data_IF_276984430373
#
_entry.id   IF_276984430373
#
_cell.length_a   1.000
_cell.length_b   1.000
_cell.length_c   1.000
_cell.angle_alpha   90.00
_cell.angle_beta   90.00
_cell.angle_gamma   90.00
#
_symmetry.space_group_name_H-M   'P 1'
#
loop_
_entity.id
_entity.type
_entity.pdbx_description
1 polymer ?
#
# COMPACT_ATOMS: atom_id res chain seq x y z
N UNK A 1 0.44 -29.49 -7.51
CA UNK A 1 0.10 -28.52 -8.53
C UNK A 1 0.94 -27.55 -8.01
N UNK A 2 1.69 -26.51 -9.15
CA UNK A 2 2.08 -25.20 -8.54
C UNK A 2 1.59 -24.24 -8.67
N UNK A 3 1.21 -23.79 -7.71
CA UNK A 3 0.67 -22.68 -7.29
C UNK A 3 1.19 -21.20 -7.92
N UNK A 4 0.04 -20.39 -8.95
CA UNK A 4 0.52 -19.84 -9.50
C UNK A 4 1.17 -18.48 -9.60
N UNK A 5 0.63 -18.28 -8.19
CA UNK A 5 0.47 -17.23 -7.09
C UNK A 5 2.38 -16.49 -6.88
N UNK A 6 2.71 -15.84 -7.15
CA UNK A 6 3.77 -15.04 -7.69
C UNK A 6 3.98 -14.30 -5.81
N UNK A 7 5.08 -14.92 -5.08
CA UNK A 7 4.92 -14.05 -3.53
C UNK A 7 4.97 -12.93 -3.63
N UNK A 8 4.43 -11.68 -3.28
CA UNK A 8 4.77 -10.17 -3.02
C UNK A 8 5.93 -10.14 -2.34
N UNK A 9 6.81 -9.55 -3.01
CA UNK A 9 8.26 -8.70 -2.42
C UNK A 9 7.98 -7.99 -1.56
N UNK A 10 9.01 -7.69 -0.55
CA UNK A 10 8.82 -6.34 0.43
C UNK A 10 8.89 -4.97 -0.12
N UNK A 11 9.31 -4.92 -1.32
CA UNK A 11 9.06 -3.91 -2.08
C UNK A 11 7.58 -3.81 -2.95
N UNK A 12 6.58 -4.32 -3.29
CA UNK A 12 5.55 -4.88 -3.45
C UNK A 12 4.64 -4.35 -2.46
N UNK A 13 5.22 -4.75 -0.89
CA UNK A 13 4.03 -4.45 -0.26
C UNK A 13 4.25 -2.72 0.11
N UNK A 14 5.54 -2.64 0.05
CA UNK A 14 6.18 -1.10 0.51
C UNK A 14 4.99 -0.39 -0.17
N UNK A 15 5.27 -0.38 -1.71
CA UNK A 15 4.53 0.35 -2.98
C UNK A 15 3.36 0.74 -2.39
N UNK A 16 2.50 -0.79 -1.92
CA UNK A 16 1.11 -0.83 -1.95
C UNK A 16 0.68 -0.07 -0.08
N UNK A 17 1.62 -0.06 0.81
CA UNK A 17 1.53 0.81 1.77
C UNK A 17 1.53 2.20 1.45
N UNK A 18 2.51 2.49 0.60
CA UNK A 18 2.97 4.05 0.15
C UNK A 18 2.27 4.54 -0.62
N UNK A 19 1.08 4.05 -1.75
CA UNK A 19 0.27 4.46 -2.77
C UNK A 19 -0.44 5.49 -2.42
N UNK A 20 -1.12 5.50 -1.36
CA UNK A 20 -2.45 6.07 -0.57
C UNK A 20 -2.11 7.75 -0.61
N UNK A 21 -0.44 7.64 0.41
CA UNK A 21 0.15 9.01 0.48
C UNK A 21 0.51 9.65 -0.68
N UNK A 22 0.97 8.83 -1.86
CA UNK A 22 1.06 9.96 -3.11
C UNK A 22 0.51 9.92 -4.05
N UNK A 23 -1.01 9.13 -4.20
CA UNK A 23 -1.78 9.16 -5.23
C UNK A 23 -2.37 10.74 -5.19
N UNK A 24 -2.61 11.34 -4.33
CA UNK A 24 -3.32 12.49 -4.23
C UNK A 24 -2.58 13.74 -4.58
N UNK A 25 -1.34 13.94 -4.56
CA UNK A 25 -0.46 14.56 -4.04
C UNK A 25 0.06 15.17 -5.99
N UNK A 26 -0.12 16.63 -5.97
CA UNK A 26 -0.18 16.85 -7.52
C UNK A 26 1.44 17.27 -7.90
N UNK A 27 2.25 17.89 -6.56
CA UNK A 27 3.47 18.12 -6.66
C UNK A 27 4.44 16.78 -6.18
N UNK A 28 5.60 16.62 -7.43
CA UNK A 28 6.38 15.66 -7.18
C UNK A 28 7.14 16.15 -6.28
N UNK A 29 7.57 16.98 -6.13
CA UNK A 29 8.66 17.03 -4.19
C UNK A 29 7.94 16.64 -3.81
N UNK A 30 6.63 16.93 -3.45
CA UNK A 30 5.78 16.62 -1.90
C UNK A 30 5.03 14.95 -2.47
N UNK A 31 5.49 14.31 -3.40
CA UNK A 31 5.84 13.15 -3.51
C UNK A 31 6.69 12.27 -2.87
N UNK A 32 7.66 12.79 -3.04
CA UNK A 32 9.12 12.42 -2.93
C UNK A 32 8.91 12.48 -1.29
N UNK A 33 8.46 13.73 -0.66
CA UNK A 33 8.86 13.90 0.82
C UNK A 33 7.37 13.12 1.28
N UNK A 34 6.46 12.63 0.56
CA UNK A 34 5.33 11.34 1.52
C UNK A 34 5.95 10.00 1.37
N UNK A 35 7.10 9.69 0.45
CA UNK A 35 7.44 8.47 0.08
C UNK A 35 8.54 8.47 1.02
N UNK A 36 9.53 9.53 1.37
CA UNK A 36 10.47 8.76 2.17
C UNK A 36 9.57 9.05 3.88
N UNK A 37 8.78 9.93 3.98
CA UNK A 37 8.31 9.94 5.22
C UNK A 37 7.44 8.45 5.79
N UNK A 38 7.12 7.85 4.41
CA UNK A 38 6.77 6.34 4.46
C UNK A 38 7.27 5.30 5.02
N UNK A 39 8.90 5.38 3.96
CA UNK A 39 10.00 4.95 4.46
C UNK A 39 10.08 4.89 6.20
N UNK A 40 10.37 6.65 6.05
CA UNK A 40 10.79 5.97 7.32
C UNK A 40 9.83 5.41 8.48
N UNK A 41 8.39 5.75 8.47
CA UNK A 41 7.73 4.69 9.45
C UNK A 41 7.57 3.25 9.11
N UNK A 42 7.57 3.15 7.94
CA UNK A 42 8.44 2.01 8.00
C UNK A 42 9.44 1.07 8.92
N UNK A 43 10.37 1.54 8.42
CA UNK A 43 11.33 1.29 9.27
C UNK A 43 11.44 1.63 10.61
N UNK A 44 10.72 2.42 11.32
CA UNK A 44 10.48 2.74 12.74
C UNK A 44 9.77 1.23 13.02
N UNK A 45 8.54 1.23 12.34
CA UNK A 45 8.02 -0.27 12.38
C UNK A 45 8.56 -1.41 12.64
N UNK A 46 9.56 -1.67 12.85
CA UNK A 46 10.28 -2.70 13.42
C UNK A 46 10.34 -2.87 14.88
N UNK A 47 10.74 -1.91 14.98
CA UNK A 47 11.14 -1.67 16.55
C UNK A 47 9.87 -2.36 17.43
N UNK A 48 10.53 -3.21 17.96
CA UNK A 48 9.67 -4.29 18.57
C UNK A 48 8.43 -3.83 20.15
N UNK A 49 9.02 -2.33 20.34
CA UNK A 49 7.84 -1.83 21.61
C UNK A 49 7.91 -0.33 21.15
N UNK A 50 6.56 0.73 21.49
CA UNK A 50 5.75 1.54 21.27
C UNK A 50 7.17 2.36 21.80
N UNK A 51 7.66 2.47 23.15
CA UNK A 51 8.45 3.14 24.04
C UNK A 51 9.79 3.58 22.77
N UNK A 52 10.33 1.84 22.24
CA UNK A 52 11.19 2.69 21.42
C UNK A 52 10.94 3.20 19.91
N UNK A 53 10.10 2.70 19.34
CA UNK A 53 9.19 3.24 18.43
C UNK A 53 9.25 5.09 18.47
N UNK A 54 8.56 5.26 19.55
CA UNK A 54 8.78 7.34 19.75
C UNK A 54 9.70 7.14 20.13
N UNK A 55 11.05 6.86 20.64
CA UNK A 55 12.91 7.31 20.89
C UNK A 55 13.14 7.66 19.09
N UNK A 56 12.46 6.45 18.16
CA UNK A 56 13.48 6.74 17.04
C UNK A 56 12.72 8.23 16.50
N UNK A 57 11.22 8.25 16.26
CA UNK A 57 10.74 9.30 16.04
C UNK A 57 11.15 10.79 16.49
N UNK A 58 11.13 10.99 17.53
CA UNK A 58 11.90 11.69 18.03
C UNK A 58 13.55 12.08 17.94
N UNK A 59 14.35 10.97 17.78
CA UNK A 59 15.75 10.95 17.16
C UNK A 59 15.71 11.55 15.31
N UNK A 60 14.63 10.82 14.72
CA UNK A 60 14.44 11.41 13.34
C UNK A 60 14.30 13.17 13.54
N UNK A 61 13.50 13.53 14.39
CA UNK A 61 13.23 14.87 14.79
C UNK A 61 14.21 15.60 14.13
N UNK A 62 15.22 15.02 16.15
CA UNK A 62 16.19 15.74 16.57
C UNK A 62 17.35 16.10 15.03
N UNK A 63 17.23 15.59 14.08
CA UNK A 63 18.39 15.11 12.99
C UNK A 63 17.71 16.02 12.24
N UNK A 64 16.49 15.85 11.70
CA UNK A 64 15.85 17.38 11.04
C UNK A 64 16.04 18.50 11.38
N UNK A 65 15.72 18.72 12.81
CA UNK A 65 15.93 19.97 13.42
C UNK A 65 17.67 20.35 13.52
N UNK A 66 18.48 19.29 13.58
CA UNK A 66 20.01 19.85 13.45
C UNK A 66 20.33 19.95 11.98
N UNK A 67 19.79 19.37 10.95
CA UNK A 67 20.04 19.61 9.63
C UNK A 67 19.68 21.17 8.99
N UNK A 68 18.30 21.93 9.81
CA UNK A 68 18.52 23.07 9.15
C UNK A 68 18.73 24.23 9.83
N UNK A 69 18.46 25.20 9.10
CA UNK A 69 19.25 26.48 9.28
C UNK A 69 18.14 27.74 9.95
N UNK A 70 16.70 27.30 9.82
CA UNK A 70 15.72 27.86 10.82
C UNK A 70 14.75 27.37 11.91
N UNK A 71 14.68 27.71 12.57
CA UNK A 71 13.48 27.12 13.25
C UNK A 71 12.47 26.46 12.98
N UNK A 72 12.02 25.37 13.33
CA UNK A 72 10.86 24.66 12.73
C UNK A 72 9.74 25.63 12.95
N UNK A 73 9.25 25.74 11.96
CA UNK A 73 7.26 26.24 12.06
C UNK A 73 6.53 25.72 13.18
N UNK A 74 5.61 26.55 14.29
CA UNK A 74 4.95 25.91 15.56
C UNK A 74 4.22 25.07 14.96
N UNK A 75 4.36 23.85 15.25
CA UNK A 75 3.43 23.04 15.28
C UNK A 75 3.89 21.99 14.64
N UNK A 76 4.84 21.93 13.89
CA UNK A 76 5.61 20.80 12.63
C UNK A 76 5.92 19.82 12.97
N UNK A 77 7.05 20.43 14.35
CA UNK A 77 7.17 18.77 15.12
C UNK A 77 6.38 18.32 15.13
N UNK A 78 5.08 18.61 15.90
CA UNK A 78 3.65 17.61 16.53
C UNK A 78 3.21 17.10 15.14
N UNK A 79 3.04 17.88 13.89
CA UNK A 79 2.15 17.11 12.89
C UNK A 79 3.36 15.83 12.15
N UNK A 80 4.75 15.97 12.25
CA UNK A 80 5.42 15.38 11.96
C UNK A 80 5.33 14.18 12.60
N UNK A 81 5.90 14.18 13.60
CA UNK A 81 5.21 13.02 15.25
C UNK A 81 4.27 12.49 14.80
N UNK A 82 3.36 13.23 14.28
CA UNK A 82 1.87 11.99 14.99
C UNK A 82 1.85 11.30 13.10
N UNK A 83 2.36 12.32 12.19
CA UNK A 83 2.42 11.35 11.09
C UNK A 83 3.25 10.28 10.90
N UNK A 84 4.84 10.13 11.38
CA UNK A 84 5.53 8.86 11.44
C UNK A 84 4.41 7.70 12.56
N UNK A 85 3.97 8.52 13.71
CA UNK A 85 3.49 7.09 14.39
C UNK A 85 1.89 6.93 13.38
N UNK A 86 1.15 7.36 12.90
CA UNK A 86 0.44 6.65 11.90
C UNK A 86 0.57 6.01 11.16
N UNK A 87 1.70 5.89 10.25
CA UNK A 87 2.56 5.57 9.18
C UNK A 87 2.98 4.44 10.04
N UNK A 88 3.66 4.10 11.21
CA UNK A 88 3.93 2.42 11.74
C UNK A 88 2.44 2.29 12.36
N UNK A 89 1.77 2.14 12.88
CA UNK A 89 0.86 1.98 13.09
C UNK A 89 0.40 1.11 11.89
N UNK A 90 -0.15 1.92 11.02
CA UNK A 90 -0.59 1.56 9.43
C UNK A 90 0.75 0.28 8.96
N UNK A 91 1.27 0.72 8.43
CA UNK A 91 2.33 -0.69 8.26
C UNK A 91 2.20 -1.90 9.51
N UNK A 92 2.03 -2.24 10.47
CA UNK A 92 2.05 -2.97 11.49
C UNK A 92 0.74 -3.81 11.38
N UNK A 93 -0.43 -3.23 10.99
CA UNK A 93 -1.78 -3.47 10.71
C UNK A 93 -1.75 -4.21 9.40
N UNK A 94 -1.48 -3.79 8.47
CA UNK A 94 -0.88 -4.17 6.96
C UNK A 94 0.22 -5.28 7.14
N UNK A 95 1.25 -5.14 7.13
CA UNK A 95 2.31 -6.26 7.26
C UNK A 95 2.64 -5.96 8.68
N UNK A 96 2.11 -6.86 9.19
CA UNK A 96 3.24 -7.90 10.93
C UNK A 96 3.99 -8.48 10.74
N UNK A 97 4.01 -9.40 9.17
CA UNK A 97 4.93 -10.17 9.60
C UNK A 97 6.42 -10.10 8.81
N UNK A 98 6.89 -8.86 8.09
CA UNK A 98 7.36 -8.05 7.08
C UNK A 98 7.97 -7.11 8.22
N UNK A 99 9.64 -8.46 8.51
CA UNK A 99 10.39 -7.66 9.40
C UNK A 99 11.53 -6.99 8.32
N UNK A 100 11.74 -6.94 7.16
CA UNK A 100 12.87 -6.60 6.83
C UNK A 100 12.86 -4.76 6.49
N UNK A 101 13.96 -4.21 6.34
CA UNK A 101 14.06 -2.79 6.47
C UNK A 101 14.57 -2.45 4.63
N UNK A 102 13.97 -0.98 4.64
CA UNK A 102 14.01 -0.29 3.31
C UNK A 102 14.86 0.59 3.65
N UNK A 103 16.49 0.47 3.03
CA UNK A 103 17.57 1.47 3.87
C UNK A 103 16.95 2.94 2.71
N UNK A 104 16.08 2.43 1.57
CA UNK A 104 16.16 3.67 0.72
C UNK A 104 15.03 3.31 -0.34
N UNK A 105 13.99 4.12 -0.82
CA UNK A 105 12.61 4.34 -1.43
C UNK A 105 12.77 5.92 -1.92
N UNK A 106 13.28 5.66 -3.12
CA UNK A 106 13.28 6.99 -3.79
C UNK A 106 12.35 6.86 -4.95
N UNK A 107 11.24 8.51 -5.71
CA UNK A 107 10.49 8.59 -6.74
C UNK A 107 11.58 9.29 -7.42
N UNK A 108 11.49 8.70 -9.09
CA UNK A 108 11.57 9.34 -10.23
C UNK A 108 10.70 9.87 -10.89
N UNK A 109 10.58 10.53 -11.85
CA UNK A 109 9.57 10.96 -12.58
C UNK A 109 9.73 10.59 -14.18
N UNK A 110 8.61 10.10 -14.71
CA UNK A 110 8.90 8.79 -15.92
C UNK A 110 7.67 10.20 -16.69
N UNK A 111 7.09 10.36 -18.37
CA UNK A 111 6.17 10.55 -18.73
C UNK A 111 4.78 10.47 -18.44
N UNK A 112 4.41 9.49 -18.33
CA UNK A 112 3.30 9.11 -18.12
C UNK A 112 2.89 8.62 -16.46
N UNK A 113 3.92 8.18 -15.67
CA UNK A 113 4.30 7.25 -14.72
C UNK A 113 5.14 7.70 -13.63
N UNK A 114 5.52 7.57 -12.71
CA UNK A 114 6.13 7.60 -11.28
C UNK A 114 6.57 6.32 -11.18
N UNK A 115 8.32 6.59 -11.55
CA UNK A 115 9.24 5.16 -11.09
C UNK A 115 9.59 4.67 -9.37
N UNK A 116 8.74 3.97 -8.44
CA UNK A 116 9.93 3.48 -6.74
C UNK A 116 10.65 3.09 -7.17
N UNK A 117 11.61 3.26 -6.61
CA UNK A 117 12.95 2.35 -6.86
C UNK A 117 13.23 2.08 -5.51
N UNK A 118 13.24 0.42 -4.89
CA UNK A 118 12.88 0.45 -3.08
C UNK A 118 14.26 -0.78 -3.22
N UNK A 119 15.40 0.11 -2.56
CA UNK A 119 16.27 -0.83 -1.84
C UNK A 119 15.70 -1.51 -0.43
N UNK A 120 15.62 -3.13 -0.71
CA UNK A 120 15.41 -3.67 0.67
C UNK A 120 16.75 -4.30 0.85
N UNK A 121 16.84 -4.38 2.32
CA UNK A 121 18.25 -5.05 3.28
C UNK A 121 18.99 -6.14 2.75
N UNK A 122 18.00 -7.02 1.89
CA UNK A 122 18.71 -8.28 1.54
C UNK A 122 18.82 -8.06 -0.15
N UNK A 123 18.35 -7.70 -0.79
CA UNK A 123 18.13 -7.50 -2.28
C UNK A 123 18.80 -6.21 -3.13
N UNK A 124 18.98 -6.75 -4.66
CA UNK A 124 19.20 -5.66 -5.15
C UNK A 124 17.66 -4.53 -5.51
N UNK A 125 18.00 -3.37 -6.03
CA UNK A 125 17.32 -2.58 -6.36
C UNK A 125 16.05 -2.86 -7.41
N UNK A 126 14.88 -2.83 -6.62
CA UNK A 126 13.57 -2.90 -7.12
C UNK A 126 13.16 -2.20 -7.83
N UNK A 127 12.05 -2.10 -8.41
CA UNK A 127 11.33 -0.67 -9.73
C UNK A 127 10.04 -0.97 -9.56
N UNK A 128 9.14 -0.40 -9.49
CA UNK A 128 7.69 -0.14 -9.38
C UNK A 128 7.09 0.98 -9.79
N UNK A 129 6.46 0.72 -11.64
CA UNK A 129 5.61 1.78 -11.91
C UNK A 129 4.38 2.23 -11.08
N UNK A 130 4.33 3.64 -10.99
CA UNK A 130 3.52 3.86 -10.38
C UNK A 130 2.47 4.66 -10.88
N UNK A 131 0.83 4.32 -11.67
CA UNK A 131 0.04 5.16 -11.61
C UNK A 131 -0.09 5.85 -10.94
N UNK A 132 0.68 7.35 -10.76
CA UNK A 132 0.25 8.51 -10.36
C UNK A 132 -0.74 9.71 -10.69
N UNK A 133 -2.24 9.43 -11.06
CA UNK A 133 -2.88 10.56 -11.40
C UNK A 133 -3.36 11.34 -10.35
N UNK A 134 -3.26 12.36 -9.80
CA UNK A 134 -3.41 13.33 -8.94
C UNK A 134 -4.97 13.56 -9.35
N UNK A 135 -5.66 13.72 -10.43
CA UNK A 135 -6.91 14.07 -10.99
C UNK A 135 -7.75 13.15 -11.55
N UNK A 136 -8.99 13.46 -11.91
CA UNK A 136 -10.06 12.47 -12.44
C UNK A 136 -9.78 12.11 -14.09
N UNK A 137 -8.74 12.85 -14.57
CA UNK A 137 -8.63 12.67 -16.16
C UNK A 137 -7.65 11.17 -16.05
N UNK A 138 -7.10 10.96 -15.29
CA UNK A 138 -6.36 9.91 -14.31
C UNK A 138 -7.18 8.52 -14.25
N UNK A 139 -8.58 8.50 -14.30
CA UNK A 139 -8.95 7.16 -14.33
C UNK A 139 -9.16 6.45 -15.44
N UNK A 140 -8.96 6.66 -16.51
CA UNK A 140 -8.60 5.59 -17.56
C UNK A 140 -7.55 4.51 -17.00
N UNK A 141 -6.35 5.20 -16.77
CA UNK A 141 -5.35 4.79 -16.26
C UNK A 141 -5.35 3.50 -15.15
N UNK A 142 -6.18 4.32 -14.08
CA UNK A 142 -6.58 3.82 -12.69
C UNK A 142 -7.50 2.98 -12.67
N UNK A 143 -8.56 2.56 -13.74
CA UNK A 143 -9.63 1.67 -13.99
C UNK A 143 -8.83 0.72 -14.56
N UNK A 144 -7.64 0.43 -15.34
CA UNK A 144 -6.48 -0.48 -15.94
C UNK A 144 -6.36 -1.26 -14.73
N UNK A 145 -5.59 -0.45 -13.99
CA UNK A 145 -5.46 -1.30 -12.40
C UNK A 145 -6.32 -1.69 -12.01
N UNK A 146 -7.24 -1.38 -11.68
CA UNK A 146 -8.62 -1.99 -10.83
C UNK A 146 -9.45 -3.48 -11.62
N UNK A 147 -9.13 -3.28 -13.22
CA UNK A 147 -9.35 -4.55 -13.53
C UNK A 147 -8.11 -5.17 -13.60
N UNK A 148 -6.87 -4.81 -13.44
CA UNK A 148 -5.65 -6.24 -13.05
C UNK A 148 -6.00 -6.37 -11.76
N UNK A 149 -6.49 -6.05 -10.55
CA UNK A 149 -7.09 -6.50 -9.45
C UNK A 149 -8.15 -7.69 -9.14
N UNK A 150 -9.20 -7.10 -10.03
CA UNK A 150 -10.12 -7.62 -10.01
C UNK A 150 -10.04 -9.05 -10.82
N UNK A 151 -9.11 -9.45 -12.08
CA UNK A 151 -9.27 -10.69 -12.28
C UNK A 151 -8.14 -11.10 -11.85
N UNK A 152 -7.26 -10.45 -10.91
CA UNK A 152 -6.46 -11.61 -10.13
C UNK A 152 -7.23 -11.88 -9.01
N UNK A 153 -8.41 -11.50 -8.07
CA UNK A 153 -8.62 -11.98 -7.08
C UNK A 153 -9.92 -12.98 -7.66
N UNK A 154 -10.58 -12.59 -8.94
CA UNK A 154 -11.39 -13.75 -8.95
C UNK A 154 -10.61 -15.15 -9.41
N UNK A 155 -9.50 -15.08 -9.85
CA UNK A 155 -8.64 -16.04 -10.06
C UNK A 155 -8.38 -17.03 -8.55
N UNK A 156 -8.02 -15.94 -7.76
CA UNK A 156 -7.85 -16.72 -6.58
C UNK A 156 -9.09 -17.01 -5.60
N UNK A 157 -9.91 -16.60 -6.07
CA UNK A 157 -11.73 -17.22 -5.43
C UNK A 157 -11.70 -18.37 -6.33
N UNK A 158 -11.46 -18.52 -7.37
CA UNK A 158 -11.79 -19.82 -8.36
C UNK A 158 -10.62 -21.32 -8.17
N UNK A 159 -9.58 -20.60 -7.63
CA UNK A 159 -8.63 -21.21 -6.81
C UNK A 159 -8.96 -22.17 -5.44
N UNK A 160 -9.62 -21.56 -4.57
CA UNK A 160 -9.89 -21.68 -3.64
C UNK A 160 -10.91 -22.58 -3.86
N UNK A 161 -12.15 -22.26 -4.22
CA UNK A 161 -13.24 -23.10 -4.20
C UNK A 161 -12.90 -24.63 -5.00
N UNK A 162 -11.72 -24.39 -6.31
CA UNK A 162 -11.67 -25.52 -6.58
C UNK A 162 -10.93 -26.63 -5.64
N UNK A 163 -10.14 -26.19 -5.13
CA UNK A 163 -9.68 -26.90 -3.94
C UNK A 163 -10.53 -27.55 -3.10
N UNK A 164 -11.52 -26.47 -1.97
CA UNK A 164 -12.19 -26.87 -1.35
C UNK A 164 -13.30 -28.15 -1.93
N UNK A 165 -13.40 -27.79 -2.98
CA UNK A 165 -14.42 -28.83 -3.75
C UNK A 165 -13.89 -30.11 -4.37
N UNK A 166 -12.74 -30.15 -4.02
CA UNK A 166 -11.80 -31.80 -4.08
C UNK A 166 -11.79 -31.82 -2.86
N UNK A 167 -12.45 -31.53 -1.68
CA UNK A 167 -11.85 -32.21 -0.51
C UNK A 167 -10.19 -32.43 0.10
N UNK A 168 -9.74 -30.86 -0.77
CA UNK A 168 -8.47 -30.92 -0.26
C UNK A 168 -8.18 -29.53 0.42
N UNK A 169 -6.84 -29.61 1.44
CA UNK A 169 -6.37 -28.67 1.88
C UNK A 169 -5.47 -28.19 1.69
N UNK A 170 -4.81 -26.57 1.22
CA UNK A 170 -4.08 -25.78 1.40
C UNK A 170 -2.64 -26.29 1.98
N UNK A 171 -1.27 -26.25 1.45
CA UNK A 171 -0.58 -26.60 1.97
C UNK A 171 0.22 -25.12 2.82
N UNK A 172 0.66 -25.40 3.91
CA UNK A 172 1.21 -24.00 4.60
C UNK A 172 2.21 -22.80 3.72
N UNK A 173 2.76 -23.16 2.86
CA UNK A 173 3.14 -22.84 1.74
C UNK A 173 2.26 -21.97 1.05
N UNK A 174 1.27 -22.69 0.51
CA UNK A 174 0.42 -22.15 -0.32
C UNK A 174 -0.57 -21.21 0.75
N UNK A 175 -1.34 -21.46 1.80
CA UNK A 175 -2.03 -20.62 2.53
C UNK A 175 -1.20 -19.61 2.79
N UNK A 176 0.23 -19.11 2.87
CA UNK A 176 1.19 -18.06 3.59
C UNK A 176 1.55 -17.43 1.84
N UNK A 177 1.12 -18.17 1.09
CA UNK A 177 1.22 -17.24 -0.28
C UNK A 177 0.24 -16.37 -0.43
N UNK A 178 -0.96 -16.88 -0.24
CA UNK A 178 -1.95 -16.64 -0.79
C UNK A 178 -2.74 -15.40 0.52
N UNK A 179 -2.76 -15.95 1.65
CA UNK A 179 -2.49 -14.60 2.78
C UNK A 179 -2.31 -13.74 2.61
N UNK A 180 -0.66 -13.46 2.09
CA UNK A 180 0.70 -12.61 1.89
C UNK A 180 -0.22 -11.51 0.73
N UNK A 181 -0.66 -11.86 -0.66
CA UNK A 181 -1.25 -11.47 -1.38
C UNK A 181 -2.53 -10.79 -1.38
N UNK A 182 -3.33 -11.67 -0.71
CA UNK A 182 -4.35 -10.60 -0.10
C UNK A 182 -4.20 -9.63 0.78
N UNK A 183 -3.40 -9.85 1.79
CA UNK A 183 -2.88 -8.60 2.74
C UNK A 183 -2.46 -7.22 1.80
N UNK A 184 -1.42 -7.70 0.59
CA UNK A 184 -1.31 -6.65 -0.17
C UNK A 184 -2.07 -5.68 -0.53
N UNK A 185 -3.11 -6.82 -1.62
CA UNK A 185 -4.43 -6.34 -2.21
C UNK A 185 -5.37 -5.34 -1.53
N UNK A 186 -5.35 -6.04 -0.23
CA UNK A 186 -6.20 -4.97 0.73
C UNK A 186 -5.73 -3.49 1.01
N UNK A 187 -4.13 -3.51 1.10
CA UNK A 187 -3.19 -2.01 1.07
C UNK A 187 -3.37 -1.08 -0.14
N UNK A 188 -3.69 -2.03 -1.33
CA UNK A 188 -3.95 -1.26 -2.22
C UNK A 188 -5.43 -1.09 -2.82
N UNK A 189 -6.20 -1.24 -2.24
CA UNK A 189 -7.82 -0.92 -2.05
C UNK A 189 -7.78 0.43 -1.57
N UNK A 190 -7.33 0.08 0.06
CA UNK A 190 -7.89 1.35 0.60
C UNK A 190 -7.14 2.44 -0.45
N UNK A 191 -5.82 2.65 -0.53
CA UNK A 191 -5.04 3.60 -1.69
C UNK A 191 -6.41 4.05 -2.33
N UNK A 192 -6.80 3.44 -3.22
CA UNK A 192 -7.79 3.19 -4.47
C UNK A 192 -9.22 4.16 -4.16
N UNK A 193 -10.01 3.11 -2.98
CA UNK A 193 -10.94 3.71 -2.38
C UNK A 193 -11.29 5.06 -1.94
N UNK A 194 -9.92 5.41 -1.11
CA UNK A 194 -9.64 6.67 -0.84
C UNK A 194 -9.86 7.18 -2.38
N UNK A 195 -9.55 7.32 -2.89
CA UNK A 195 -9.27 8.29 -4.26
C UNK A 195 -10.24 8.38 -4.97
N UNK A 196 -10.83 7.38 -5.15
CA UNK A 196 -12.57 7.37 -6.07
C UNK A 196 -13.30 8.25 -5.53
N UNK A 197 -13.53 7.99 -3.51
CA UNK A 197 -14.44 8.39 -2.68
C UNK A 197 -14.00 10.05 -3.27
N UNK A 198 -13.33 10.30 -3.16
CA UNK A 198 -12.77 12.47 -3.11
C UNK A 198 -12.50 12.47 -4.47
N UNK A 199 -12.59 11.77 -5.65
CA UNK A 199 -12.93 12.50 -6.72
C UNK A 199 -14.32 12.26 -7.14
N UNK A 200 -15.06 11.44 -6.73
CA UNK A 200 -16.87 10.95 -6.82
C UNK A 200 -17.39 12.88 -6.24
N UNK A 201 -16.93 12.99 -5.08
CA UNK A 201 -17.34 14.12 -4.10
C UNK A 201 -16.66 15.19 -4.59
N UNK A 202 -15.99 15.66 -5.35
CA UNK A 202 -15.50 17.10 -5.91
C UNK A 202 -15.61 17.03 -7.53
N UNK A 203 -16.98 15.73 -7.95
CA UNK A 203 -17.24 15.64 -9.65
C UNK A 203 -18.08 16.12 -9.80
N UNK A 204 -18.11 17.31 -10.70
CA UNK A 204 -19.29 17.74 -11.45
C UNK A 204 -20.05 17.20 -11.91
N UNK A 205 -19.41 16.52 -13.02
CA UNK A 205 -20.31 15.91 -13.91
C UNK A 205 -21.14 14.50 -13.62
N UNK A 206 -22.40 14.53 -13.60
CA UNK A 206 -23.19 13.35 -13.43
C UNK A 206 -22.61 11.85 -13.82
N UNK A 207 -22.34 11.99 -15.22
CA UNK A 207 -21.62 10.98 -15.87
C UNK A 207 -20.61 10.26 -15.32
N UNK A 208 -19.35 10.92 -15.12
CA UNK A 208 -18.10 10.70 -14.45
C UNK A 208 -18.89 10.29 -12.87
N UNK A 209 -19.30 11.24 -12.35
CA UNK A 209 -19.82 10.72 -11.30
C UNK A 209 -20.09 9.37 -11.11
N UNK A 210 -21.32 8.70 -11.75
CA UNK A 210 -21.08 7.59 -12.06
C UNK A 210 -20.28 6.21 -12.23
N UNK A 211 -19.59 6.25 -13.19
CA UNK A 211 -18.14 5.54 -13.43
C UNK A 211 -17.48 5.54 -12.62
N UNK A 212 -17.17 6.52 -11.05
CA UNK A 212 -16.52 6.46 -10.44
C UNK A 212 -17.23 5.51 -9.13
N UNK A 213 -18.38 5.90 -9.36
CA UNK A 213 -19.71 4.97 -8.15
C UNK A 213 -19.39 3.65 -8.14
N UNK A 214 -19.49 3.55 -9.81
CA UNK A 214 -19.35 1.78 -10.07
C UNK A 214 -18.37 1.25 -9.45
N UNK A 215 -16.95 2.07 -9.70
CA UNK A 215 -15.75 1.42 -9.25
C UNK A 215 -15.71 0.97 -7.93
N UNK A 216 -15.76 2.17 -6.75
CA UNK A 216 -16.21 1.68 -5.68
C UNK A 216 -16.81 0.71 -5.02
N UNK A 217 -18.31 0.21 -5.73
CA UNK A 217 -18.66 -0.65 -5.86
C UNK A 217 -18.11 -1.59 -6.36
N UNK A 218 -17.23 -2.00 -6.84
CA UNK A 218 -16.19 -2.79 -7.24
C UNK A 218 -15.07 -3.35 -6.61
N UNK A 219 -14.70 -2.06 -5.79
CA UNK A 219 -13.81 -1.69 -4.75
C UNK A 219 -14.38 -2.78 -3.41
N UNK A 220 -15.59 -2.40 -3.02
CA UNK A 220 -16.04 -3.54 -2.02
C UNK A 220 -16.52 -4.67 -2.21
N UNK A 221 -16.83 -5.43 -3.28
CA UNK A 221 -17.08 -6.75 -3.66
C UNK A 221 -15.82 -7.51 -3.33
N UNK A 222 -14.80 -6.62 -4.39
CA UNK A 222 -13.31 -7.19 -4.23
C UNK A 222 -12.73 -7.69 -2.38
N UNK A 223 -13.20 -6.35 -1.68
CA UNK A 223 -12.90 -6.44 -0.36
C UNK A 223 -13.48 -7.50 0.45
N UNK A 224 -14.57 -7.70 0.19
CA UNK A 224 -15.79 -8.90 0.82
C UNK A 224 -15.21 -10.45 0.67
N UNK A 225 -14.79 -9.99 -1.00
CA UNK A 225 -14.59 -11.16 -1.37
C UNK A 225 -12.85 -11.93 -0.60
N UNK A 226 -12.35 -10.96 -0.84
CA UNK A 226 -11.21 -11.23 -0.10
C UNK A 226 -11.38 -11.41 1.94
N UNK A 227 -11.96 -10.41 1.96
CA UNK A 227 -12.58 -10.88 3.43
C UNK A 227 -12.74 -12.42 3.47
N UNK A 228 -13.84 -12.91 2.95
CA UNK A 228 -14.54 -14.05 2.76
C UNK A 228 -13.46 -15.45 2.29
N UNK A 229 -12.76 -15.09 1.43
CA UNK A 229 -11.21 -16.10 1.70
C UNK A 229 -10.11 -16.21 2.58
N UNK A 230 -9.88 -15.22 3.03
CA UNK A 230 -9.43 -15.15 4.40
C UNK A 230 -10.11 -15.84 5.57
N UNK A 231 -10.81 -15.88 5.86
CA UNK A 231 -11.91 -16.58 6.46
C UNK A 231 -11.68 -18.15 6.54
N UNK A 232 -11.93 -19.04 5.22
CA UNK A 232 -11.77 -19.75 4.76
C UNK A 232 -10.26 -20.33 5.21
N UNK A 233 -9.37 -20.01 4.57
CA UNK A 233 -7.94 -20.31 4.64
C UNK A 233 -7.49 -20.30 6.12
N UNK A 234 -8.10 -19.65 7.14
CA UNK A 234 -7.99 -19.60 8.94
C UNK A 234 -8.52 -20.41 9.22
N UNK A 235 -9.39 -20.72 8.70
CA UNK A 235 -10.38 -22.49 9.19
C UNK A 235 -10.49 -23.30 8.81
N UNK A 236 -9.51 -23.76 7.43
CA UNK A 236 -8.32 -24.90 7.33
C UNK A 236 -7.35 -25.02 7.92
N UNK A 237 -6.90 -23.98 8.54
CA UNK A 237 -5.50 -24.75 9.56
C UNK A 237 -6.35 -25.55 10.74
#
# INVERSE_FOLDING_TARGET
MKSPLKQPTTATCFSSFMLPHVLFVRSFEERQKAAMSCCLGWNISLFPNALQRKQQIDRVWDRVEADNQEPAPPGLEQGFKQDLRMLTTQKQDLFPWLNTNIPRAELSQSDTHDILSIKTGHSGIEEIRLVTHPDPLGLPLIIEVLRGIQRDTAKQVELVERVMRGHGVFGDIETTQMTTAYCVQRADLIGYHRMLTVWRDTQPAPSLKRVIGHWLQILHEIEGNTKAVLGLLVSCR
#
